data_IF_449079953541
#
_entry.id   IF_449079953541
#
_cell.length_a   1.000
_cell.length_b   1.000
_cell.length_c   1.000
_cell.angle_alpha   90.00
_cell.angle_beta   90.00
_cell.angle_gamma   90.00
#
_symmetry.space_group_name_H-M   'P 1'
#
loop_
_entity.id
_entity.type
_entity.pdbx_description
1 polymer ?
#
# COMPACT_ATOMS: atom_id res chain seq x y z
N UNK A 1 13.78 -8.50 -24.19
CA UNK A 1 12.55 -7.91 -25.25
C UNK A 1 11.26 -7.42 -24.15
N UNK A 2 10.77 -8.86 -23.65
CA UNK A 2 9.09 -8.18 -22.82
C UNK A 2 9.08 -7.10 -21.76
N UNK A 3 10.53 -7.26 -21.19
CA UNK A 3 11.03 -6.08 -19.81
C UNK A 3 10.32 -4.64 -20.68
N UNK A 4 10.87 -4.03 -21.76
CA UNK A 4 10.85 -3.21 -22.73
C UNK A 4 9.26 -3.07 -22.89
N UNK A 5 8.69 -4.09 -23.77
CA UNK A 5 7.52 -3.91 -23.45
C UNK A 5 6.40 -3.48 -22.68
N UNK A 6 6.54 -4.11 -21.53
CA UNK A 6 6.24 -3.48 -20.59
C UNK A 6 6.18 -2.81 -19.67
N UNK A 7 7.01 -1.64 -20.51
CA UNK A 7 7.33 -0.36 -20.40
C UNK A 7 8.51 -0.25 -18.87
N UNK A 8 9.42 -1.32 -18.92
CA UNK A 8 10.86 -1.21 -18.19
C UNK A 8 10.41 -0.67 -17.01
N UNK A 9 11.65 0.16 -16.50
CA UNK A 9 11.91 0.60 -15.31
C UNK A 9 10.87 1.44 -14.58
N UNK A 10 10.73 2.09 -15.69
CA UNK A 10 9.89 3.53 -15.74
C UNK A 10 8.44 3.29 -15.27
N UNK A 11 7.70 2.08 -15.83
CA UNK A 11 6.21 1.93 -15.76
C UNK A 11 6.28 1.37 -13.66
N UNK A 12 7.60 0.43 -13.51
CA UNK A 12 7.75 -0.23 -11.96
C UNK A 12 8.24 1.23 -11.18
N UNK A 13 8.47 2.17 -11.55
CA UNK A 13 9.14 3.36 -10.52
C UNK A 13 8.11 4.39 -10.26
N UNK A 14 7.24 4.27 -11.50
CA UNK A 14 6.21 5.02 -11.12
C UNK A 14 4.80 4.50 -10.53
N UNK A 15 4.75 3.19 -10.42
CA UNK A 15 3.88 2.14 -9.40
C UNK A 15 4.02 2.16 -8.29
N UNK A 16 5.48 2.46 -7.90
CA UNK A 16 5.92 2.34 -6.27
C UNK A 16 5.76 3.45 -6.15
N UNK A 17 5.93 4.87 -7.07
CA UNK A 17 5.61 6.03 -6.37
C UNK A 17 4.42 6.64 -5.95
N UNK A 18 3.53 5.63 -6.93
CA UNK A 18 1.68 6.05 -6.20
C UNK A 18 1.39 5.18 -5.37
N UNK A 19 2.20 4.39 -5.07
CA UNK A 19 1.47 3.26 -3.32
C UNK A 19 1.47 3.91 -1.93
N UNK A 20 2.41 5.14 -1.70
CA UNK A 20 2.21 5.86 -0.90
C UNK A 20 0.97 6.74 -0.74
N UNK A 21 0.67 7.10 -2.21
CA UNK A 21 -0.32 8.20 -1.83
C UNK A 21 -1.42 7.58 -1.66
N UNK A 22 -2.13 6.31 -2.42
CA UNK A 22 -2.78 5.65 -2.02
C UNK A 22 -3.37 4.86 -0.96
N UNK A 23 -1.71 4.71 -0.68
CA UNK A 23 -2.15 3.99 0.89
C UNK A 23 -2.48 5.24 2.07
N UNK A 24 -2.12 6.04 1.81
CA UNK A 24 -2.52 7.36 2.46
C UNK A 24 -3.93 8.20 2.65
N UNK A 25 -4.09 7.89 1.38
CA UNK A 25 -5.85 7.80 0.78
C UNK A 25 -7.12 7.13 1.79
N UNK A 26 -6.39 5.86 1.60
CA UNK A 26 -6.91 5.03 2.57
C UNK A 26 -7.49 5.28 3.71
N UNK A 27 -5.96 5.62 4.46
CA UNK A 27 -6.10 5.61 6.01
C UNK A 27 -6.60 7.02 6.78
N UNK A 28 -6.56 8.20 5.88
CA UNK A 28 -7.42 9.41 5.84
C UNK A 28 -8.47 9.41 5.68
N UNK A 29 -9.28 8.10 4.90
CA UNK A 29 -10.96 7.94 4.94
C UNK A 29 -11.19 7.02 6.01
N UNK A 30 -10.12 6.18 6.40
CA UNK A 30 -10.25 5.54 7.54
C UNK A 30 -10.52 5.97 8.94
N UNK A 31 -9.67 7.13 9.35
CA UNK A 31 -9.56 7.60 9.91
C UNK A 31 -10.70 8.77 10.63
N UNK A 32 -11.37 9.44 9.28
CA UNK A 32 -12.18 9.97 9.42
C UNK A 32 -13.67 9.35 9.61
N UNK A 33 -13.93 7.88 9.39
CA UNK A 33 -15.15 7.01 9.79
C UNK A 33 -15.09 7.12 10.81
N UNK A 34 -13.30 6.74 12.04
CA UNK A 34 -13.55 6.06 13.09
C UNK A 34 -13.59 7.69 14.10
N UNK A 35 -13.68 8.79 13.34
CA UNK A 35 -14.41 9.87 14.29
C UNK A 35 -15.33 10.52 13.92
N UNK A 36 -16.29 10.14 12.77
CA UNK A 36 -17.42 10.58 13.06
C UNK A 36 -17.99 9.38 13.48
N UNK A 37 -17.65 7.59 14.07
CA UNK A 37 -17.98 7.25 14.72
C UNK A 37 -18.18 7.34 16.45
N UNK A 38 -16.52 8.19 16.98
CA UNK A 38 -16.45 8.46 17.85
C UNK A 38 -17.61 10.03 18.51
N UNK A 39 -17.76 10.70 17.83
CA UNK A 39 -18.41 12.01 17.97
C UNK A 39 -20.08 11.47 17.80
N UNK A 40 -20.14 10.55 17.07
CA UNK A 40 -21.84 10.02 17.35
C UNK A 40 -21.80 9.93 18.73
N UNK A 41 -20.98 8.72 18.97
CA UNK A 41 -21.36 8.07 20.43
C UNK A 41 -21.67 9.06 21.96
N UNK A 42 -20.12 10.02 21.48
CA UNK A 42 -20.23 11.63 22.56
C UNK A 42 -21.80 12.17 22.35
N UNK A 43 -22.06 12.00 21.18
CA UNK A 43 -23.12 12.86 21.46
C UNK A 43 -24.60 12.28 21.89
N UNK A 44 -24.54 10.95 21.79
CA UNK A 44 -25.43 10.31 22.28
C UNK A 44 -25.41 9.57 23.61
N UNK A 45 -24.21 9.77 24.25
CA UNK A 45 -24.09 9.87 25.71
C UNK A 45 -24.36 11.00 26.58
N UNK A 46 -24.13 12.66 25.41
CA UNK A 46 -24.20 13.86 26.34
C UNK A 46 -26.11 13.92 26.21
N UNK A 47 -26.58 13.31 25.14
CA UNK A 47 -27.87 13.57 25.19
C UNK A 47 -28.46 12.20 26.54
N UNK A 48 -28.44 11.39 26.43
CA UNK A 48 -28.46 10.58 27.47
C UNK A 48 -28.44 11.12 28.90
N UNK A 49 -27.12 11.54 28.97
CA UNK A 49 -26.99 12.34 30.40
C UNK A 49 -27.60 13.47 30.73
N UNK A 50 -28.51 14.17 29.88
CA UNK A 50 -29.26 15.29 29.92
C UNK A 50 -30.88 15.04 29.83
N UNK A 51 -31.13 14.10 28.77
CA UNK A 51 -32.42 13.52 28.92
C UNK A 51 -32.86 12.25 29.33
N UNK A 52 -32.01 11.64 29.89
CA UNK A 52 -32.20 10.53 31.19
C UNK A 52 -33.36 9.56 30.37
N UNK A 53 -34.51 9.68 31.58
CA UNK A 53 -35.44 8.24 30.56
C UNK A 53 -36.30 9.07 29.70
N UNK A 54 -36.18 10.28 29.07
CA UNK A 54 -36.24 10.36 28.21
C UNK A 54 -36.20 10.41 26.52
N UNK A 55 -34.67 9.69 26.96
CA UNK A 55 -33.96 9.84 25.82
C UNK A 55 -34.27 7.91 25.62
N UNK A 56 -35.39 7.66 24.95
CA UNK A 56 -35.57 6.16 24.28
C UNK A 56 -35.40 5.41 23.13
N UNK A 57 -34.51 5.92 22.56
CA UNK A 57 -33.58 6.01 21.29
C UNK A 57 -32.54 4.44 21.77
N UNK A 58 -32.70 3.81 20.68
CA UNK A 58 -31.64 2.57 21.07
C UNK A 58 -29.88 2.93 21.00
N UNK A 59 -29.40 2.37 22.29
CA UNK A 59 -28.01 2.96 22.42
C UNK A 59 -26.96 2.83 20.96
N UNK A 60 -26.05 3.92 20.50
CA UNK A 60 -25.90 3.45 19.09
C UNK A 60 -24.36 2.66 19.34
N UNK A 61 -24.25 2.48 20.63
CA UNK A 61 -23.07 1.36 20.79
C UNK A 61 -23.28 0.28 19.93
N UNK A 62 -24.92 -0.51 20.02
CA UNK A 62 -25.22 -1.64 19.51
C UNK A 62 -25.41 -1.33 17.79
N UNK A 63 -25.60 -0.08 17.63
CA UNK A 63 -25.86 0.17 16.25
C UNK A 63 -24.47 0.01 15.37
N UNK A 64 -23.37 0.83 16.17
CA UNK A 64 -22.11 0.97 15.63
C UNK A 64 -21.30 0.46 15.81
N UNK A 65 -21.62 -1.10 16.76
CA UNK A 65 -20.89 -2.20 16.92
C UNK A 65 -19.81 -2.89 15.63
N UNK A 66 -20.79 -3.18 14.90
CA UNK A 66 -20.50 -4.06 13.46
C UNK A 66 -19.46 -2.82 12.76
N UNK A 67 -19.97 -1.24 12.93
CA UNK A 67 -18.82 -0.63 12.10
C UNK A 67 -17.53 -0.82 12.72
N UNK A 68 -17.27 -0.73 13.87
CA UNK A 68 -16.51 -0.50 14.73
C UNK A 68 -15.21 -2.02 14.25
N UNK A 69 -16.03 -2.73 14.47
CA UNK A 69 -15.27 -4.67 14.10
C UNK A 69 -15.08 -4.35 12.48
N UNK A 70 -15.80 -3.62 11.55
CA UNK A 70 -14.98 -3.36 10.12
C UNK A 70 -13.69 -2.68 9.99
N UNK A 71 -13.99 -1.54 10.85
CA UNK A 71 -12.95 -0.40 10.97
C UNK A 71 -11.67 -1.13 11.70
N UNK A 72 -11.87 -1.62 12.48
CA UNK A 72 -10.45 -2.51 12.83
C UNK A 72 -9.96 -3.77 12.19
N UNK A 73 -10.90 -4.31 11.00
CA UNK A 73 -10.71 -5.02 9.91
C UNK A 73 -9.78 -4.50 8.78
N UNK A 74 -10.23 -3.37 8.70
CA UNK A 74 -9.71 -2.45 7.36
C UNK A 74 -8.11 -2.16 8.15
N UNK A 75 -7.82 -1.40 9.14
CA UNK A 75 -6.69 -1.07 10.30
C UNK A 75 -5.68 -2.17 9.79
N UNK A 76 -6.24 -3.29 10.13
CA UNK A 76 -5.09 -4.75 9.97
C UNK A 76 -5.06 -4.79 8.48
N UNK A 77 -5.89 -4.64 7.51
CA UNK A 77 -5.79 -4.81 6.19
C UNK A 77 -4.61 -3.77 5.92
N UNK A 78 -4.59 -2.36 6.03
CA UNK A 78 -3.83 -1.58 5.97
C UNK A 78 -2.07 -1.89 6.38
N UNK A 79 -2.37 -2.27 8.16
CA UNK A 79 -1.25 -2.14 8.36
C UNK A 79 -0.35 -4.07 7.36
N UNK A 80 -0.66 -4.75 6.78
CA UNK A 80 -0.90 -5.79 6.17
C UNK A 80 -0.32 -5.17 5.20
N UNK A 81 -0.42 -4.48 4.39
CA UNK A 81 -0.35 -3.06 3.10
C UNK A 81 0.85 -3.02 3.19
N UNK A 82 1.19 -2.07 4.12
CA UNK A 82 2.21 -1.23 4.61
C UNK A 82 3.49 -2.31 4.58
N UNK A 83 3.01 -3.05 5.47
CA UNK A 83 4.41 -4.41 5.46
C UNK A 83 4.44 -5.00 4.02
N UNK A 84 4.01 -5.40 3.09
CA UNK A 84 3.73 -5.69 1.77
C UNK A 84 4.43 -4.58 1.14
N UNK A 85 4.65 -3.85 0.95
CA UNK A 85 4.62 -2.34 0.56
C UNK A 85 6.25 -2.24 0.71
N UNK A 86 6.25 -2.16 2.08
CA UNK A 86 8.24 -2.10 2.34
C UNK A 86 9.13 -3.41 1.74
N UNK A 87 8.37 -4.12 1.73
CA UNK A 87 8.73 -5.79 1.21
C UNK A 87 9.55 -5.60 -0.26
N UNK A 88 7.97 -4.86 -0.93
CA UNK A 88 8.20 -4.76 -2.55
C UNK A 88 9.26 -3.76 -2.53
N UNK A 89 9.28 -2.74 -2.23
CA UNK A 89 10.19 -1.26 -1.78
C UNK A 89 11.72 -2.07 -1.74
N UNK A 90 11.75 -2.66 -1.01
CA UNK A 90 13.24 -3.19 -0.22
C UNK A 90 13.76 -4.19 -1.75
N UNK A 91 12.61 -4.83 -2.43
CA UNK A 91 13.42 -6.22 -3.45
C UNK A 91 13.41 -5.06 -4.74
N UNK A 92 12.38 -3.91 -4.48
CA UNK A 92 12.74 -3.11 -5.95
C UNK A 92 14.00 -2.67 -6.23
N UNK A 93 14.41 -1.58 -4.80
CA UNK A 93 15.95 -1.46 -4.62
C UNK A 93 17.11 -1.99 -4.99
N UNK A 94 16.86 -3.45 -4.02
CA UNK A 94 17.76 -4.45 -4.39
C UNK A 94 17.81 -4.99 -6.30
N UNK A 95 16.64 -5.12 -6.71
CA UNK A 95 17.09 -5.66 -8.07
C UNK A 95 16.90 -4.30 -9.25
N UNK A 96 17.03 -3.02 -8.72
CA UNK A 96 16.51 -2.18 -9.33
C UNK A 96 18.01 -1.93 -10.55
N UNK A 97 19.30 -1.99 -10.15
CA UNK A 97 19.98 -2.10 -11.22
C UNK A 97 20.06 -3.03 -12.40
N UNK A 98 19.77 -4.16 -11.80
CA UNK A 98 19.66 -5.40 -12.46
C UNK A 98 18.37 -5.21 -14.13
N UNK A 99 17.42 -4.27 -13.46
CA UNK A 99 16.31 -4.45 -14.13
C UNK A 99 16.58 -3.08 -14.88
N UNK A 100 17.70 -2.07 -14.74
CA UNK A 100 17.76 -0.82 -15.81
C UNK A 100 18.66 -1.66 -16.89
N UNK A 101 19.35 -2.52 -16.05
CA UNK A 101 20.63 -3.12 -17.73
C UNK A 101 19.84 -3.84 -18.57
N UNK A 102 19.13 -4.83 -17.96
CA UNK A 102 18.17 -5.56 -18.79
C UNK A 102 17.18 -4.98 -19.66
N UNK A 103 16.49 -2.98 -19.42
CA UNK A 103 15.67 -2.01 -20.03
C UNK A 103 16.61 -1.36 -21.12
N UNK A 104 17.57 -1.13 -20.39
CA UNK A 104 19.12 -0.86 -21.69
C UNK A 104 18.97 -1.22 -23.20
N UNK A 105 19.31 -1.06 -24.12
CA UNK A 105 19.53 -1.38 -25.70
C UNK A 105 20.44 -2.75 -25.74
N UNK A 106 19.83 -3.63 -26.63
CA UNK A 106 20.65 -5.18 -26.85
C UNK A 106 22.23 -4.31 -27.36
N UNK A 107 22.41 -3.43 -27.76
CA UNK A 107 23.81 -2.83 -28.22
C UNK A 107 25.02 -2.83 -26.68
N UNK A 108 24.05 -2.21 -25.93
CA UNK A 108 24.88 -1.52 -24.29
C UNK A 108 24.33 -2.88 -23.37
N UNK A 109 23.99 -3.61 -23.42
CA UNK A 109 24.01 -4.99 -23.26
C UNK A 109 24.84 -5.89 -23.16
N UNK A 110 25.44 -5.88 -24.41
CA UNK A 110 26.29 -6.37 -25.06
C UNK A 110 27.55 -5.76 -24.60
N UNK A 111 27.98 -4.71 -24.66
CA UNK A 111 29.02 -4.26 -23.81
C UNK A 111 29.23 -4.24 -22.28
N UNK A 112 27.28 -4.22 -21.53
CA UNK A 112 27.78 -4.33 -20.07
C UNK A 112 28.03 -5.84 -19.84
N UNK A 113 28.35 -6.96 -20.69
CA UNK A 113 28.34 -8.19 -20.41
C UNK A 113 29.95 -8.93 -20.52
N UNK A 114 30.41 -8.90 -19.62
CA UNK A 114 32.23 -9.31 -19.51
C UNK A 114 32.06 -10.92 -20.39
N UNK A 115 33.28 -10.23 -21.62
CA UNK A 115 33.68 -10.80 -22.90
C UNK A 115 34.03 -12.25 -21.97
N UNK A 116 33.63 -13.11 -22.47
CA UNK A 116 34.20 -14.81 -21.78
C UNK A 116 35.01 -14.40 -22.21
N UNK A 117 36.93 -15.21 -21.57
CA UNK A 117 37.76 -14.99 -21.96
C UNK A 117 37.84 -16.64 -23.27
N UNK A 118 37.81 -16.04 -24.23
CA UNK A 118 37.97 -17.03 -25.88
C UNK A 118 38.77 -18.30 -24.66
N UNK A 119 38.05 -19.59 -24.92
CA UNK A 119 38.46 -20.59 -24.58
C UNK A 119 39.44 -21.31 -25.78
N UNK A 120 40.52 -20.61 -25.83
CA UNK A 120 41.44 -20.85 -26.63
C UNK A 120 41.57 -22.43 -26.63
N UNK A 121 40.58 -23.37 -26.79
CA UNK A 121 41.13 -24.95 -27.59
C UNK A 121 41.74 -24.49 -28.95
N UNK A 122 43.14 -24.60 -28.70
CA UNK A 122 44.08 -24.96 -29.76
C UNK A 122 44.12 -26.70 -30.17
N UNK A 123 44.30 -26.64 -31.32
CA UNK A 123 43.89 -28.21 -32.08
C UNK A 123 42.77 -28.92 -32.02
#
# INVERSE_FOLDING_TARGET
RDVRAAGGLAALAQLVAELPELLQRNKDILNEAERMLREEAEADAALRAQFGPRWSRSPSEGLTEAFRANAAKYAQIIDNAVRADHIVQQKFQQHRDNIELLSRSEDEIGAGVPAAPGGGGAE
#
